data_IF_627431652994
#
_entry.id   IF_627431652994
#
_cell.length_a   1.000
_cell.length_b   1.000
_cell.length_c   1.000
_cell.angle_alpha   90.00
_cell.angle_beta   90.00
_cell.angle_gamma   90.00
#
_symmetry.space_group_name_H-M   'P 1'
#
loop_
_entity.id
_entity.type
_entity.pdbx_description
1 polymer ?
#
# COMPACT_ATOMS: atom_id res chain seq x y z
N UNK A 1 55.05 -7.73 25.28
CA UNK A 1 53.43 -7.11 25.41
C UNK A 1 53.75 -5.78 24.96
N UNK A 2 53.07 -5.39 23.33
CA UNK A 2 53.54 -4.22 22.75
C UNK A 2 52.38 -4.51 21.59
N UNK A 3 51.63 -5.81 21.52
CA UNK A 3 50.77 -5.79 19.82
C UNK A 3 49.27 -5.71 20.60
N UNK A 4 48.36 -5.63 21.29
CA UNK A 4 47.24 -5.01 21.69
C UNK A 4 46.74 -3.96 21.18
N UNK A 5 47.36 -3.10 20.98
CA UNK A 5 46.79 -1.66 20.96
C UNK A 5 46.84 -0.95 19.61
N UNK A 6 46.85 -2.20 18.49
CA UNK A 6 46.28 -1.76 16.82
C UNK A 6 45.61 -2.08 16.21
N UNK A 7 44.42 -2.80 16.87
CA UNK A 7 43.19 -3.24 16.03
C UNK A 7 42.11 -2.53 17.06
N UNK A 8 42.30 -1.70 17.89
CA UNK A 8 41.28 -0.45 18.08
C UNK A 8 40.89 0.35 17.16
N UNK A 9 41.50 0.91 16.42
CA UNK A 9 41.34 2.25 15.59
C UNK A 9 41.14 1.77 14.53
N UNK A 10 41.23 0.80 13.60
CA UNK A 10 40.05 0.48 12.45
C UNK A 10 39.07 -0.23 12.73
N UNK A 11 38.10 0.76 13.62
CA UNK A 11 36.69 -0.14 13.90
C UNK A 11 36.15 0.92 14.11
N UNK A 12 36.32 2.00 13.95
CA UNK A 12 35.61 3.53 13.89
C UNK A 12 35.27 4.51 12.71
N UNK A 13 35.38 3.82 11.56
CA UNK A 13 35.36 4.58 10.26
C UNK A 13 34.72 3.60 8.91
N UNK A 14 33.67 2.89 9.39
CA UNK A 14 32.81 2.58 8.42
C UNK A 14 31.28 2.37 8.73
N UNK A 15 30.65 3.26 9.21
CA UNK A 15 29.23 3.49 9.59
C UNK A 15 28.93 4.59 8.36
N UNK A 16 29.87 5.05 6.90
CA UNK A 16 28.95 5.89 5.95
C UNK A 16 28.97 4.49 5.08
N UNK A 17 28.28 3.79 4.71
CA UNK A 17 28.09 2.90 3.95
C UNK A 17 26.53 2.99 3.35
N UNK A 18 26.22 3.33 2.30
CA UNK A 18 24.88 3.56 1.09
C UNK A 18 24.59 4.43 1.29
N UNK A 19 25.23 5.43 0.37
CA UNK A 19 24.52 6.29 -0.26
C UNK A 19 26.05 7.08 -1.56
N UNK A 20 26.16 5.58 -2.79
CA UNK A 20 27.11 6.01 -3.79
C UNK A 20 26.81 7.13 -4.57
N UNK A 21 25.56 7.00 -4.85
CA UNK A 21 24.56 8.01 -6.33
C UNK A 21 24.53 9.84 -5.35
N UNK A 22 24.34 10.03 -4.32
CA UNK A 22 23.66 11.32 -3.69
C UNK A 22 24.87 11.66 -2.75
N UNK A 23 24.90 13.09 -3.11
CA UNK A 23 25.36 14.49 -2.38
C UNK A 23 24.93 14.59 -1.27
N UNK A 24 25.71 15.55 -0.56
CA UNK A 24 25.47 16.32 0.81
C UNK A 24 23.62 16.45 0.37
N UNK A 25 23.12 16.39 1.63
CA UNK A 25 21.99 16.99 1.73
C UNK A 25 21.61 18.82 2.08
N UNK A 26 20.82 19.36 1.02
CA UNK A 26 20.85 20.67 1.05
C UNK A 26 19.47 20.73 1.60
N UNK A 27 18.44 20.96 3.07
CA UNK A 27 17.63 20.96 3.67
C UNK A 27 16.58 22.44 2.52
N UNK A 28 17.31 23.80 2.19
CA UNK A 28 17.19 24.77 1.88
C UNK A 28 16.76 24.66 0.34
N UNK A 29 17.41 23.43 -0.40
CA UNK A 29 16.88 23.41 -1.50
C UNK A 29 15.66 23.01 -1.81
N UNK A 30 14.87 22.23 -0.69
CA UNK A 30 13.44 21.12 -1.11
C UNK A 30 12.73 22.14 -1.33
N UNK A 31 11.77 21.77 -2.12
CA UNK A 31 9.92 22.19 -2.35
C UNK A 31 9.53 21.41 -1.50
N UNK A 32 8.31 22.15 -0.86
CA UNK A 32 7.80 21.65 -0.08
C UNK A 32 6.70 21.14 -1.13
N UNK A 33 5.89 19.36 -0.82
CA UNK A 33 4.70 19.93 -1.85
C UNK A 33 3.80 19.77 -1.06
N UNK A 34 2.08 19.70 -2.16
CA UNK A 34 1.06 19.96 -1.73
C UNK A 34 -0.06 18.58 -2.13
N UNK A 35 -0.62 18.52 -1.18
CA UNK A 35 -1.68 17.48 -1.59
C UNK A 35 -1.49 15.72 -1.89
N UNK A 36 -0.10 15.51 -0.93
CA UNK A 36 0.08 14.57 -0.93
C UNK A 36 -0.84 13.58 0.00
N UNK A 37 -1.57 12.12 -1.46
CA UNK A 37 -2.52 11.89 -0.52
C UNK A 37 -2.43 10.33 0.19
N UNK A 38 -0.73 9.82 0.07
CA UNK A 38 0.12 8.78 0.57
C UNK A 38 0.71 9.33 1.74
N UNK A 39 0.82 10.70 2.11
CA UNK A 39 1.63 10.98 2.81
C UNK A 39 2.76 11.87 2.38
N UNK A 40 3.68 12.15 3.45
CA UNK A 40 5.14 12.68 3.01
C UNK A 40 6.29 11.96 3.45
N UNK A 41 6.86 11.32 2.56
CA UNK A 41 7.79 10.49 2.88
C UNK A 41 9.23 11.30 2.74
N UNK A 42 10.54 10.78 3.12
CA UNK A 42 12.03 11.05 2.24
C UNK A 42 11.98 10.80 0.83
N UNK A 43 12.83 11.15 -0.16
CA UNK A 43 13.07 10.77 -1.29
C UNK A 43 14.50 10.08 -1.07
N UNK A 44 14.62 9.51 -2.26
CA UNK A 44 15.88 8.59 -2.19
C UNK A 44 17.13 9.00 -1.44
N UNK A 45 17.68 10.11 -1.79
CA UNK A 45 18.36 10.30 -1.00
C UNK A 45 18.15 11.03 0.22
N UNK A 46 17.16 10.67 1.05
CA UNK A 46 16.68 10.42 2.64
C UNK A 46 16.89 12.52 2.59
N UNK A 47 16.78 12.87 2.08
CA UNK A 47 17.08 14.70 2.54
C UNK A 47 15.09 15.24 2.42
N UNK A 48 14.83 15.64 0.89
CA UNK A 48 13.65 16.50 0.51
C UNK A 48 12.53 15.64 1.32
N UNK A 49 11.42 16.06 2.15
CA UNK A 49 9.60 15.30 2.34
C UNK A 49 9.69 15.51 0.79
N UNK A 50 8.93 14.52 -0.03
CA UNK A 50 8.10 14.83 -1.06
C UNK A 50 6.96 14.04 -0.51
N UNK A 51 5.60 14.11 -1.93
CA UNK A 51 4.73 12.61 -1.81
C UNK A 51 5.39 11.47 -1.88
N UNK A 52 4.41 10.76 -1.02
CA UNK A 52 4.53 9.07 -1.61
C UNK A 52 3.97 8.95 -2.49
N UNK A 53 4.21 7.89 -2.86
CA UNK A 53 3.49 7.10 -4.10
C UNK A 53 2.15 6.37 -3.56
N UNK A 54 1.18 6.00 -4.18
CA UNK A 54 -0.22 5.10 -3.62
C UNK A 54 0.16 4.08 -3.68
N UNK A 55 -0.93 3.09 -2.78
CA UNK A 55 -1.10 1.42 -3.06
C UNK A 55 -1.40 1.70 -4.44
N UNK A 56 -0.44 0.60 -4.80
CA UNK A 56 -0.20 -0.09 -6.55
C UNK A 56 -0.13 0.74 -7.50
N UNK A 57 0.49 1.94 -6.77
CA UNK A 57 1.42 2.68 -7.71
C UNK A 57 3.09 2.02 -7.91
N UNK A 58 3.54 2.57 -9.13
CA UNK A 58 5.22 2.19 -9.56
C UNK A 58 6.18 2.91 -8.74
N UNK A 59 6.77 2.11 -7.97
CA UNK A 59 7.98 2.67 -7.29
C UNK A 59 9.14 2.66 -7.14
N UNK A 60 10.24 3.77 -6.79
CA UNK A 60 11.66 3.21 -7.10
C UNK A 60 11.87 1.33 -6.03
N UNK A 61 12.44 0.67 -6.75
CA UNK A 61 13.10 -0.24 -5.96
C UNK A 61 14.54 -0.68 -6.34
N UNK A 62 15.72 -1.27 -5.31
CA UNK A 62 17.23 -1.23 -5.99
C UNK A 62 17.19 -2.33 -6.98
N UNK A 63 16.52 -2.99 -6.80
CA UNK A 63 16.56 -4.33 -7.49
C UNK A 63 16.04 -4.66 -8.84
N UNK A 64 14.89 -3.17 -9.72
CA UNK A 64 14.42 -3.21 -10.33
C UNK A 64 15.25 -2.45 -11.34
N UNK A 65 15.82 -2.70 -12.20
CA UNK A 65 16.18 -1.51 -13.09
C UNK A 65 15.38 -0.71 -13.89
N UNK A 66 16.04 0.82 -14.03
CA UNK A 66 15.20 1.66 -14.69
C UNK A 66 13.68 2.11 -14.01
N UNK A 67 13.41 1.65 -12.58
CA UNK A 67 12.77 2.04 -11.53
C UNK A 67 13.17 3.33 -10.96
N UNK A 68 14.15 4.32 -11.01
CA UNK A 68 14.55 5.57 -10.47
C UNK A 68 13.81 6.68 -10.37
N UNK A 69 13.10 6.57 -11.86
CA UNK A 69 11.94 7.88 -12.19
C UNK A 69 11.01 7.70 -11.47
N UNK A 70 10.69 6.60 -10.34
CA UNK A 70 9.83 6.13 -9.85
C UNK A 70 10.04 7.06 -8.34
N UNK A 71 9.02 7.61 -7.81
CA UNK A 71 9.21 8.52 -6.46
C UNK A 71 8.98 6.84 -5.64
N UNK A 72 9.57 7.58 -3.90
CA UNK A 72 9.28 6.59 -3.02
C UNK A 72 7.70 6.08 -2.74
N UNK A 73 6.84 4.90 -2.05
CA UNK A 73 6.59 5.29 -1.44
C UNK A 73 5.97 5.11 -0.53
N UNK A 74 4.45 5.94 0.12
CA UNK A 74 4.04 6.86 0.97
C UNK A 74 3.78 5.76 2.50
N UNK A 75 3.37 6.79 2.83
CA UNK A 75 2.86 6.26 4.46
C UNK A 75 2.59 4.99 4.66
N UNK A 76 3.26 3.77 5.71
CA UNK A 76 2.90 2.10 5.65
C UNK A 76 2.83 1.49 4.41
N UNK A 77 3.90 1.90 2.93
CA UNK A 77 3.76 0.94 2.21
C UNK A 77 5.23 0.95 1.80
N UNK A 78 5.47 -0.20 1.27
CA UNK A 78 6.44 -0.92 0.87
C UNK A 78 6.83 -1.10 -0.65
N UNK A 79 7.92 -0.65 -1.00
CA UNK A 79 7.98 -1.35 -2.30
C UNK A 79 8.29 -2.34 -2.66
N UNK A 80 7.56 -3.30 -3.39
CA UNK A 80 7.60 -4.43 -3.67
C UNK A 80 7.92 -4.78 -5.14
N UNK A 81 9.01 -6.03 -5.70
CA UNK A 81 8.91 -6.53 -7.22
C UNK A 81 7.62 -6.92 -7.51
N UNK A 82 7.27 -6.97 -8.36
CA UNK A 82 6.67 -8.30 -9.07
C UNK A 82 6.50 -8.98 -9.42
N UNK A 83 5.97 -10.40 -8.58
CA UNK A 83 5.83 -11.29 -9.39
C UNK A 83 4.87 -12.18 -10.56
N UNK A 84 4.23 -11.58 -10.96
CA UNK A 84 3.06 -12.03 -11.53
C UNK A 84 2.86 -11.63 -13.31
N UNK A 85 4.38 -10.94 -13.51
CA UNK A 85 5.27 -10.44 -14.66
C UNK A 85 5.37 -11.61 -15.58
N UNK A 86 5.13 -11.36 -17.19
CA UNK A 86 5.41 -12.67 -17.89
C UNK A 86 7.05 -12.89 -18.32
N UNK A 87 7.87 -13.90 -18.52
CA UNK A 87 9.04 -14.00 -19.38
C UNK A 87 9.11 -13.04 -20.51
N UNK A 88 9.88 -12.29 -20.25
CA UNK A 88 10.66 -10.84 -21.10
C UNK A 88 9.64 -10.20 -20.83
N UNK A 89 9.06 -9.50 -19.91
CA UNK A 89 8.66 -8.30 -19.44
C UNK A 89 9.28 -7.79 -18.68
N UNK A 90 9.36 -6.09 -19.01
CA UNK A 90 10.36 -5.47 -18.15
C UNK A 90 9.98 -5.73 -16.38
N UNK A 91 10.78 -5.92 -15.59
CA UNK A 91 10.38 -5.64 -14.38
C UNK A 91 10.06 -4.25 -13.98
N UNK A 92 9.09 -4.54 -12.81
CA UNK A 92 8.62 -3.73 -11.94
C UNK A 92 8.31 -4.14 -10.65
N UNK A 93 8.35 -2.67 -9.93
CA UNK A 93 7.86 -2.40 -8.45
C UNK A 93 6.83 -1.76 -7.88
N UNK A 94 5.99 -1.93 -7.03
CA UNK A 94 4.48 -1.61 -6.90
C UNK A 94 4.31 -1.12 -5.24
N UNK A 95 3.88 -0.33 -4.88
CA UNK A 95 3.56 -0.03 -3.46
C UNK A 95 2.42 -1.02 -3.26
N UNK A 96 3.06 -1.69 -1.76
CA UNK A 96 1.83 -2.48 -1.37
C UNK A 96 1.69 -2.08 0.06
N UNK A 97 0.44 -2.26 0.53
CA UNK A 97 -0.07 -1.91 1.97
C UNK A 97 1.22 -2.94 2.96
N UNK A 98 1.82 -2.11 3.46
CA UNK A 98 2.40 -3.36 4.83
C UNK A 98 1.45 -3.72 5.66
N UNK A 99 0.13 -3.22 5.93
CA UNK A 99 -0.62 -3.28 6.83
C UNK A 99 -2.12 -3.62 6.27
N UNK A 100 -2.26 -4.45 5.41
CA UNK A 100 -3.44 -4.92 4.57
C UNK A 100 -4.78 -5.08 5.63
N UNK A 101 -4.62 -5.03 6.82
CA UNK A 101 -5.98 -5.37 8.06
C UNK A 101 -6.84 -4.16 8.28
N UNK A 102 -8.12 -4.33 8.40
CA UNK A 102 -9.23 -3.17 8.46
C UNK A 102 -8.84 -2.09 9.85
N UNK A 103 -9.25 -1.22 9.51
CA UNK A 103 -9.33 -0.15 10.33
C UNK A 103 -10.51 0.43 10.26
N UNK A 104 -10.78 1.44 11.68
CA UNK A 104 -12.04 1.84 12.31
C UNK A 104 -11.57 3.01 11.87
N UNK A 105 -12.17 4.19 10.91
CA UNK A 105 -12.03 5.48 10.68
C UNK A 105 -12.97 6.37 12.22
N UNK A 106 -12.86 7.05 12.55
CA UNK A 106 -13.11 8.09 13.48
C UNK A 106 -14.60 8.84 13.20
N UNK A 107 -14.88 8.44 11.78
CA UNK A 107 -16.22 8.56 10.67
C UNK A 107 -16.75 7.60 11.31
N UNK A 108 -16.27 6.66 11.59
CA UNK A 108 -17.40 5.38 11.65
C UNK A 108 -17.57 4.18 10.29
N UNK A 109 -16.50 4.41 9.54
CA UNK A 109 -16.35 3.91 8.48
C UNK A 109 -15.00 2.85 8.54
N UNK A 110 -15.20 1.52 7.86
CA UNK A 110 -14.39 0.62 7.84
C UNK A 110 -13.37 1.09 6.55
N UNK A 111 -12.10 0.99 6.62
CA UNK A 111 -11.42 0.71 5.58
C UNK A 111 -11.06 -0.75 5.34
N UNK A 112 -10.41 -1.17 4.53
CA UNK A 112 -9.47 -2.34 4.27
C UNK A 112 -8.43 -2.47 4.98
N UNK A 113 -7.87 -1.62 4.64
CA UNK A 113 -6.22 -0.81 5.19
C UNK A 113 -5.74 -0.39 5.81
N UNK A 114 -4.70 0.22 6.48
CA UNK A 114 -4.45 1.65 7.19
C UNK A 114 -3.93 2.25 6.34
N UNK A 115 -3.78 1.69 5.06
CA UNK A 115 -3.34 2.66 3.88
C UNK A 115 -4.31 3.49 3.15
N UNK A 116 -5.81 2.90 3.00
CA UNK A 116 -6.92 3.60 2.58
C UNK A 116 -7.33 4.52 3.46
N UNK A 117 -7.37 4.16 4.66
CA UNK A 117 -7.25 5.25 5.20
C UNK A 117 -6.65 6.57 5.60
N UNK A 118 -5.33 6.35 5.31
CA UNK A 118 -4.69 7.49 4.82
C UNK A 118 -4.64 7.82 3.43
N UNK A 119 -4.85 7.59 2.78
CA UNK A 119 -5.52 8.33 1.52
C UNK A 119 -6.91 9.08 1.79
N UNK A 120 -8.05 8.66 2.30
CA UNK A 120 -9.12 9.12 2.96
C UNK A 120 -8.44 10.02 3.74
N UNK A 121 -7.98 10.13 4.67
CA UNK A 121 -7.63 11.19 5.40
C UNK A 121 -6.90 13.10 5.27
N UNK A 122 -6.24 12.25 3.64
CA UNK A 122 -5.57 13.46 3.00
C UNK A 122 -5.94 14.15 1.98
N UNK A 123 -6.99 13.13 1.67
CA UNK A 123 -7.82 13.76 0.72
C UNK A 123 -8.74 14.51 1.51
N UNK A 124 -9.91 14.30 1.99
CA UNK A 124 -10.72 15.43 3.08
C UNK A 124 -10.14 16.68 3.62
N UNK A 125 -9.01 15.68 4.05
CA UNK A 125 -8.20 17.19 5.72
C UNK A 125 -9.86 17.54 6.34
N UNK A 126 -10.60 16.45 6.59
CA UNK A 126 -11.48 16.80 7.74
C UNK A 126 -11.17 16.46 8.85
N UNK A 127 -9.74 15.57 9.10
CA UNK A 127 -9.31 15.20 10.76
C UNK A 127 -9.50 13.98 10.69
N UNK A 128 -10.12 13.19 9.63
CA UNK A 128 -10.09 11.29 9.71
C UNK A 128 -9.33 10.90 10.88
N UNK A 129 -9.07 10.52 11.76
CA UNK A 129 -8.25 9.94 12.45
C UNK A 129 -8.61 7.93 12.53
N UNK A 130 -7.59 7.43 12.87
CA UNK A 130 -7.36 5.88 12.94
C UNK A 130 -8.50 5.74 14.38
N UNK A 131 -9.73 5.57 14.57
CA UNK A 131 -10.72 4.99 15.61
C UNK A 131 -9.78 3.74 16.56
N UNK A 132 -9.18 2.77 15.60
CA UNK A 132 -9.55 0.99 16.32
C UNK A 132 -8.90 0.54 15.30
N UNK A 133 -8.32 -0.49 15.46
CA UNK A 133 -7.65 -2.07 14.40
C UNK A 133 -8.92 -2.41 14.79
N UNK A 134 -8.78 -3.27 13.16
CA UNK A 134 -10.23 -4.13 13.12
C UNK A 134 -11.64 -3.19 12.16
N UNK A 135 -12.32 -3.87 11.77
CA UNK A 135 -13.35 -3.16 11.60
C UNK A 135 -14.23 -2.32 12.27
N UNK A 136 -15.02 -1.14 11.95
CA UNK A 136 -16.02 -0.69 13.24
C UNK A 136 -17.21 -1.92 13.56
N UNK A 137 -17.27 -1.51 14.58
CA UNK A 137 -18.49 -2.26 15.23
C UNK A 137 -19.82 -1.76 14.10
N UNK A 138 -20.25 -2.83 13.50
CA UNK A 138 -21.74 -2.78 13.02
C UNK A 138 -22.38 -2.17 14.09
N UNK A 139 -23.51 -0.98 14.03
CA UNK A 139 -24.03 -0.89 14.55
C UNK A 139 -25.41 -1.48 14.49
N UNK A 140 -25.89 -2.57 15.56
CA UNK A 140 -26.24 -3.87 15.54
C UNK A 140 -27.78 -3.56 15.22
N UNK A 141 -28.48 -3.17 13.93
CA UNK A 141 -29.62 -3.52 13.96
C UNK A 141 -29.71 -4.76 14.63
N UNK A 142 -30.14 -4.05 16.04
CA UNK A 142 -30.88 -4.73 17.37
C UNK A 142 -32.11 -5.70 16.15
N UNK A 143 -32.41 -6.65 15.67
CA UNK A 143 -33.30 -7.50 15.20
C UNK A 143 -33.98 -7.27 16.85
N UNK A 144 -35.21 -6.89 16.94
CA UNK A 144 -36.34 -6.76 17.85
C UNK A 144 -36.51 -7.96 17.16
N UNK A 145 -36.22 -8.96 17.58
CA UNK A 145 -36.31 -10.42 17.33
C UNK A 145 -37.33 -10.92 18.87
N UNK A 146 -38.64 -10.15 19.00
CA UNK A 146 -39.57 -10.61 19.98
C UNK A 146 -39.78 -12.24 19.26
N UNK A 147 -39.56 -13.36 20.14
CA UNK A 147 -39.33 -14.59 19.60
C UNK A 147 -40.73 -15.09 18.68
N UNK A 148 -40.48 -15.55 17.29
CA UNK A 148 -41.12 -16.43 16.70
C UNK A 148 -40.26 -17.17 15.62
N UNK A 149 -40.55 -18.44 16.12
CA UNK A 149 -39.70 -19.70 15.93
C UNK A 149 -39.86 -20.04 14.95
N UNK A 150 -39.69 -19.92 13.66
CA UNK A 150 -39.94 -20.50 12.04
C UNK A 150 -38.41 -20.76 11.69
N UNK A 151 -37.97 -21.75 11.95
CA UNK A 151 -37.93 -23.13 11.41
C UNK A 151 -36.97 -23.24 9.82
N UNK A 152 -36.10 -23.78 9.73
CA UNK A 152 -35.32 -24.30 8.93
C UNK A 152 -36.31 -24.83 7.89
N UNK A 153 -36.33 -24.57 6.11
CA UNK A 153 -36.17 -25.57 5.38
C UNK A 153 -35.18 -25.31 4.12
N UNK A 154 -34.35 -26.28 4.04
CA UNK A 154 -33.21 -27.00 3.00
C UNK A 154 -34.10 -25.79 1.79
N UNK A 155 -32.90 -25.93 0.53
CA UNK A 155 -32.33 -26.62 -1.06
C UNK A 155 -33.25 -25.72 -1.92
N UNK A 156 -33.05 -25.45 -2.85
CA UNK A 156 -33.28 -25.99 -4.29
C UNK A 156 -31.66 -25.58 -5.06
N UNK A 157 -31.12 -27.03 -5.25
CA UNK A 157 -30.18 -26.85 -5.70
C UNK A 157 -30.68 -26.60 -7.61
N UNK A 158 -29.65 -25.94 -8.08
CA UNK A 158 -29.87 -25.51 -9.44
C UNK A 158 -29.72 -26.66 -10.74
N UNK A 159 -30.28 -27.14 -11.32
CA UNK A 159 -30.71 -28.21 -12.12
C UNK A 159 -29.57 -27.57 -13.70
N UNK A 160 -28.67 -28.37 -13.95
CA UNK A 160 -28.00 -27.67 -14.68
C UNK A 160 -28.43 -28.03 -16.42
N UNK A 161 -29.58 -29.13 -16.69
CA UNK A 161 -30.18 -29.42 -17.96
C UNK A 161 -30.83 -28.67 -18.47
N UNK A 162 -31.34 -27.59 -18.07
CA UNK A 162 -31.85 -26.31 -18.67
C UNK A 162 -31.22 -25.18 -18.85
N UNK A 163 -29.71 -25.23 -19.30
CA UNK A 163 -29.04 -23.87 -19.96
C UNK A 163 -29.18 -23.99 -21.65
N UNK A 164 -30.26 -23.02 -21.89
CA UNK A 164 -30.21 -22.67 -23.27
C UNK A 164 -29.02 -22.19 -23.53
N UNK A 165 -28.46 -22.64 -24.95
CA UNK A 165 -27.39 -22.66 -26.00
C UNK A 165 -27.24 -20.87 -25.97
N UNK A 166 -26.32 -19.91 -26.09
CA UNK A 166 -26.12 -19.20 -26.37
C UNK A 166 -26.60 -18.62 -28.40
N UNK A 167 -27.38 -17.98 -28.69
CA UNK A 167 -27.47 -17.54 -29.69
C UNK A 167 -26.41 -16.45 -30.80
N UNK A 168 -25.47 -17.34 -31.31
CA UNK A 168 -24.04 -16.82 -31.79
C UNK A 168 -24.69 -15.15 -32.37
N UNK A 169 -24.53 -14.46 -32.29
CA UNK A 169 -24.42 -12.76 -33.26
C UNK A 169 -23.70 -12.98 -34.04
N UNK A 170 -24.02 -12.84 -35.25
CA UNK A 170 -22.81 -12.87 -36.78
C UNK A 170 -21.99 -11.64 -36.37
N UNK A 171 -20.69 -11.77 -36.59
CA UNK A 171 -19.91 -10.75 -36.93
C UNK A 171 -20.57 -9.80 -38.25
N UNK A 172 -20.32 -8.64 -38.40
CA UNK A 172 -20.82 -7.79 -39.24
C UNK A 172 -19.29 -7.12 -39.34
N UNK A 173 -18.68 -7.31 -40.46
CA UNK A 173 -17.55 -6.76 -41.11
C UNK A 173 -17.92 -5.59 -41.64
N UNK A 174 -17.10 -4.40 -41.57
CA UNK A 174 -17.68 -2.57 -41.61
C UNK A 174 -16.45 -1.90 -41.62
#
# INVERSE_FOLDING_TARGET
MKRVLLFVLFGALAALAARDECGPCDPDACRTPDSCLAGLVKDACGCCMVCGQREGHRCYHRSVAGSWEHGPCGEDLDCRPRADLAPGDPAEALCVCNKAWPMCGSDGVTYDSVCQLTEARYSRRDGLEAASRGPCMAVGKTRRSSGDSESLTSDAEVDPSQARPPTRSAVQSG
#
